data_IF_152652043626
#
_entry.id   IF_152652043626
#
_cell.length_a   1.000
_cell.length_b   1.000
_cell.length_c   1.000
_cell.angle_alpha   90.00
_cell.angle_beta   90.00
_cell.angle_gamma   90.00
#
_symmetry.space_group_name_H-M   'P 1'
#
loop_
_entity.id
_entity.type
_entity.pdbx_description
1 polymer ?
#
# COMPACT_ATOMS: atom_id res chain seq x y z
N UNK A 1 -17.43 -9.01 -8.92
CA UNK A 1 -16.46 -8.37 -7.70
C UNK A 1 -16.84 -7.28 -7.49
N UNK A 2 -17.61 -6.64 -6.80
CA UNK A 2 -16.86 -5.19 -6.13
C UNK A 2 -15.80 -5.00 -5.54
N UNK A 3 -14.88 -3.96 -6.04
CA UNK A 3 -13.50 -3.80 -5.77
C UNK A 3 -13.42 -2.04 -4.85
N UNK A 4 -12.51 -2.29 -4.19
CA UNK A 4 -12.51 -0.88 -3.98
C UNK A 4 -10.84 -0.24 -3.53
N UNK A 5 -10.54 0.84 -4.37
CA UNK A 5 -9.37 1.05 -3.99
C UNK A 5 -9.82 2.21 -2.43
N UNK A 6 -8.93 1.84 -1.91
CA UNK A 6 -9.06 2.53 -0.29
C UNK A 6 -7.72 3.72 0.13
N UNK A 7 -7.87 4.56 0.03
CA UNK A 7 -6.87 5.35 0.45
C UNK A 7 -6.85 6.14 1.90
N UNK A 8 -6.15 6.67 2.65
CA UNK A 8 -6.52 7.21 3.87
C UNK A 8 -5.29 8.12 4.31
N UNK A 9 -5.42 9.49 4.83
CA UNK A 9 -4.72 10.94 5.32
C UNK A 9 -5.07 11.26 5.89
N UNK A 10 -4.23 12.45 6.99
CA UNK A 10 -4.91 13.10 7.80
C UNK A 10 -4.27 14.82 7.11
N UNK A 11 -4.96 15.49 8.47
CA UNK A 11 -4.21 17.28 8.23
C UNK A 11 -2.57 17.31 8.13
N UNK A 12 -2.00 16.43 8.22
CA UNK A 12 -0.72 16.53 8.56
C UNK A 12 0.16 16.72 6.67
N UNK A 13 -0.78 15.66 5.88
CA UNK A 13 -0.15 15.60 4.22
C UNK A 13 -0.69 17.11 3.71
N UNK A 14 0.18 16.97 2.83
CA UNK A 14 0.85 17.90 1.68
C UNK A 14 -0.95 18.00 1.00
N UNK A 15 -1.81 19.14 1.09
CA UNK A 15 -2.73 18.76 -0.10
C UNK A 15 -2.51 19.00 -1.32
N UNK A 16 -1.00 19.45 -1.47
CA UNK A 16 -1.06 18.98 -2.98
C UNK A 16 -0.91 17.30 -3.82
N UNK A 17 -0.14 16.80 -2.69
CA UNK A 17 0.28 15.44 -2.48
C UNK A 17 -1.31 14.46 -2.48
N UNK A 18 -2.44 14.89 -1.80
CA UNK A 18 -3.45 14.15 -1.59
C UNK A 18 -4.23 14.81 -3.18
N UNK A 19 -4.48 15.72 -3.46
CA UNK A 19 -4.82 16.46 -4.86
C UNK A 19 -4.40 15.43 -5.75
N UNK A 20 -2.87 15.59 -6.15
CA UNK A 20 -1.95 14.82 -7.02
C UNK A 20 -2.43 13.06 -7.24
N UNK A 21 -2.41 12.52 -5.87
CA UNK A 21 -2.56 11.05 -5.63
C UNK A 21 -4.53 10.68 -6.30
N UNK A 22 -4.96 11.56 -6.17
CA UNK A 22 -6.62 11.16 -6.37
C UNK A 22 -6.79 11.57 -8.01
N UNK A 23 -5.87 12.37 -8.16
CA UNK A 23 -5.70 12.45 -10.10
C UNK A 23 -5.44 11.25 -10.61
N UNK A 24 -4.22 10.84 -10.20
CA UNK A 24 -3.42 9.74 -10.57
C UNK A 24 -4.36 8.31 -10.24
N UNK A 25 -4.96 8.00 -9.02
CA UNK A 25 -5.98 6.94 -9.26
C UNK A 25 -7.22 7.26 -10.08
N UNK A 26 -7.67 8.15 -10.22
CA UNK A 26 -9.32 8.42 -10.91
C UNK A 26 -8.67 7.98 -12.55
N UNK A 27 -7.57 8.84 -12.71
CA UNK A 27 -7.16 8.80 -14.09
C UNK A 27 -7.06 7.10 -14.46
N UNK A 28 -6.06 6.33 -13.72
CA UNK A 28 -5.99 4.87 -13.75
C UNK A 28 -6.64 3.68 -13.64
N UNK A 29 -7.77 4.24 -12.68
CA UNK A 29 -9.05 3.06 -12.15
C UNK A 29 -9.98 3.30 -13.57
N UNK A 30 -9.58 2.51 -14.28
CA UNK A 30 -10.58 2.22 -15.65
C UNK A 30 -11.22 0.56 -15.50
N UNK A 31 -11.31 0.21 -14.11
CA UNK A 31 -12.14 -1.65 -13.60
C UNK A 31 -13.53 -1.17 -13.61
N UNK A 32 -13.92 -1.94 -14.08
CA UNK A 32 -15.36 -2.30 -13.84
C UNK A 32 -15.74 -2.61 -12.35
N UNK A 33 -16.85 -1.82 -12.18
CA UNK A 33 -16.83 -2.30 -10.52
C UNK A 33 -16.01 -1.60 -9.50
N UNK A 34 -15.30 -0.56 -9.46
CA UNK A 34 -14.03 -0.61 -8.49
C UNK A 34 -14.23 0.86 -7.97
N UNK A 35 -14.63 0.90 -6.90
CA UNK A 35 -14.47 2.54 -6.13
C UNK A 35 -13.61 2.66 -5.58
N UNK A 36 -13.17 4.48 -6.16
CA UNK A 36 -11.82 4.92 -5.54
C UNK A 36 -12.41 5.53 -3.82
N UNK A 37 -12.46 4.91 -2.85
CA UNK A 37 -12.78 5.26 -1.20
C UNK A 37 -11.77 5.76 -0.86
N UNK A 38 -11.34 7.36 -0.82
CA UNK A 38 -10.27 8.11 0.00
C UNK A 38 -11.55 8.66 1.71
N UNK A 39 -10.26 8.43 2.79
CA UNK A 39 -10.52 9.09 3.82
C UNK A 39 -10.01 9.69 4.42
N UNK A 40 -10.58 10.88 4.48
CA UNK A 40 -9.56 11.76 5.54
C UNK A 40 -9.75 12.30 6.83
N UNK A 41 -9.03 11.31 7.65
CA UNK A 41 -9.32 10.70 9.11
C UNK A 41 -8.98 12.23 9.70
N UNK A 42 -9.76 12.78 10.31
CA UNK A 42 -9.96 13.67 11.49
C UNK A 42 -10.72 13.10 12.35
N UNK A 43 -10.67 13.24 13.37
CA UNK A 43 -11.57 13.29 15.07
C UNK A 43 -12.17 14.14 15.25
N UNK A 44 -13.34 14.33 15.44
CA UNK A 44 -13.57 15.00 16.80
C UNK A 44 -13.80 15.14 18.20
N UNK A 45 -13.11 14.04 18.46
CA UNK A 45 -12.15 13.59 19.70
C UNK A 45 -11.66 12.59 20.27
N UNK A 46 -10.30 12.66 19.28
CA UNK A 46 -9.24 11.77 19.64
C UNK A 46 -7.80 11.67 18.54
N UNK A 47 -6.97 10.82 19.00
CA UNK A 47 -6.25 10.62 17.88
C UNK A 47 -6.36 9.26 17.39
N UNK A 48 -6.67 8.80 15.77
CA UNK A 48 -6.19 8.18 14.83
C UNK A 48 -5.11 7.95 14.31
N UNK A 49 -4.23 6.54 14.54
CA UNK A 49 -3.16 6.02 14.02
C UNK A 49 -3.47 5.31 12.54
N UNK A 50 -2.49 5.46 11.61
CA UNK A 50 -2.73 5.11 10.12
C UNK A 50 -3.09 3.21 10.26
N UNK A 51 -2.67 2.31 11.54
CA UNK A 51 -3.51 1.53 11.40
C UNK A 51 -4.90 1.09 11.82
N UNK A 52 -5.42 2.38 12.82
CA UNK A 52 -6.83 2.36 12.88
C UNK A 52 -7.86 2.91 11.63
N UNK A 53 -7.13 3.78 11.28
CA UNK A 53 -7.92 4.12 9.49
C UNK A 53 -7.90 2.73 8.81
N UNK A 54 -6.81 1.87 8.42
CA UNK A 54 -6.55 0.52 8.05
C UNK A 54 -7.36 -0.43 7.90
N UNK A 55 -8.11 -0.38 9.73
CA UNK A 55 -9.02 -1.22 10.36
C UNK A 55 -10.42 -0.85 9.97
N UNK A 56 -10.68 0.12 10.08
CA UNK A 56 -11.97 1.03 9.70
C UNK A 56 -12.02 1.17 8.39
N UNK A 57 -11.44 0.97 7.38
CA UNK A 57 -12.01 1.29 6.10
C UNK A 57 -11.82 -0.03 5.92
N UNK A 58 -11.12 -1.27 6.22
CA UNK A 58 -11.59 -3.11 5.73
C UNK A 58 -12.52 -3.13 6.69
N UNK A 59 -13.17 -2.85 7.65
CA UNK A 59 -14.32 -3.13 7.97
C UNK A 59 -15.62 -2.34 7.52
N UNK A 60 -15.32 -1.34 7.45
CA UNK A 60 -16.44 -0.51 6.60
C UNK A 60 -16.70 -1.19 5.36
N UNK A 61 -15.94 -1.30 4.25
CA UNK A 61 -15.62 -1.86 3.51
C UNK A 61 -16.41 -3.30 3.16
N UNK A 62 -16.24 -4.43 3.59
CA UNK A 62 -16.43 -5.43 3.53
C UNK A 62 -18.09 -5.78 4.22
N UNK A 63 -18.07 -4.99 5.31
CA UNK A 63 -19.10 -5.30 5.81
C UNK A 63 -20.21 -4.39 5.95
N UNK A 64 -19.93 -2.83 5.78
CA UNK A 64 -21.24 -2.17 5.50
C UNK A 64 -21.69 -1.69 4.15
N UNK A 65 -20.43 -2.11 3.22
CA UNK A 65 -20.23 -1.50 1.97
C UNK A 65 -20.18 -2.58 0.96
N UNK A 66 -20.14 -3.90 1.40
CA UNK A 66 -20.09 -5.40 0.98
C UNK A 66 -19.38 -5.23 -0.23
N UNK A 67 -18.45 -4.88 -0.45
CA UNK A 67 -16.83 -4.85 -0.93
C UNK A 67 -16.41 -6.44 -0.98
N UNK A 68 -15.87 -7.40 -1.76
CA UNK A 68 -15.45 -8.17 -2.21
C UNK A 68 -13.78 -8.08 -1.82
N UNK A 69 -13.22 -7.30 -2.83
CA UNK A 69 -11.59 -7.04 -2.67
C UNK A 69 -11.29 -5.75 -2.79
N UNK A 70 -10.14 -5.50 -1.73
CA UNK A 70 -9.73 -4.00 -1.21
C UNK A 70 -8.45 -4.04 -1.30
N UNK A 71 -7.88 -2.92 -2.23
CA UNK A 71 -6.38 -2.81 -2.15
C UNK A 71 -6.65 -1.08 -1.47
N UNK A 72 -5.56 -1.79 -0.23
CA UNK A 72 -5.56 -0.48 0.72
C UNK A 72 -4.23 0.14 -0.47
N UNK A 73 -4.36 1.74 -0.57
CA UNK A 73 -2.90 2.34 -1.11
C UNK A 73 -2.92 3.91 -0.45
N UNK A 74 -1.50 3.86 0.21
CA UNK A 74 -1.53 5.03 0.89
C UNK A 74 -1.37 6.26 0.17
N UNK A 75 -1.34 7.25 0.29
CA UNK A 75 -1.76 8.74 0.01
C UNK A 75 -0.79 9.01 -1.06
N UNK A 76 0.37 8.58 -0.33
CA UNK A 76 1.86 8.78 -1.23
C UNK A 76 2.07 7.60 -1.75
N UNK A 77 1.45 6.67 -2.17
CA UNK A 77 1.69 5.54 -3.20
C UNK A 77 0.60 6.00 -4.58
N UNK A 78 1.15 5.73 -5.49
CA UNK A 78 0.62 5.55 -7.08
C UNK A 78 0.62 4.38 -8.09
N UNK A 79 -0.71 4.10 -8.45
CA UNK A 79 0.51 3.02 -9.60
C UNK A 79 0.38 3.47 -10.73
N UNK A 80 1.22 2.73 -11.57
CA UNK A 80 2.37 3.36 -13.02
C UNK A 80 0.96 3.33 -14.14
N UNK A 81 0.07 2.39 -13.70
CA UNK A 81 -0.46 2.29 -15.01
C UNK A 81 -1.87 1.60 -14.91
N UNK A 82 -2.95 1.36 -15.60
CA UNK A 82 -3.98 0.82 -15.13
C UNK A 82 -4.33 -0.98 -15.11
N UNK A 83 -3.19 -1.62 -15.62
CA UNK A 83 -2.62 -2.88 -15.89
C UNK A 83 -2.08 -3.33 -14.38
N UNK A 84 -1.24 -2.06 -13.41
CA UNK A 84 -1.05 -2.48 -12.23
C UNK A 84 -1.94 -2.87 -11.50
N UNK A 85 -3.68 -1.70 -11.26
CA UNK A 85 -4.65 -2.11 -10.85
C UNK A 85 -5.00 -3.35 -10.78
N UNK A 86 -5.33 -3.81 -12.36
CA UNK A 86 -5.88 -4.69 -13.00
C UNK A 86 -5.48 -6.10 -11.97
N UNK A 87 -4.23 -6.26 -12.67
CA UNK A 87 -3.05 -7.39 -11.95
C UNK A 87 -3.29 -7.76 -10.58
N UNK A 88 -3.08 -6.37 -9.63
CA UNK A 88 -3.33 -6.30 -8.16
C UNK A 88 -5.10 -7.16 -7.94
N UNK A 89 -5.69 -6.41 -8.34
CA UNK A 89 -7.08 -7.31 -8.09
C UNK A 89 -6.91 -8.70 -8.31
N UNK A 90 -6.98 -8.76 -9.39
CA UNK A 90 -7.25 -10.39 -10.15
C UNK A 90 -6.24 -11.11 -8.77
N UNK A 91 -4.68 -10.86 -9.08
CA UNK A 91 -3.93 -11.80 -8.16
C UNK A 91 -4.71 -11.88 -6.52
N UNK A 92 -5.04 -10.78 -6.22
CA UNK A 92 -6.10 -11.37 -4.65
C UNK A 92 -7.59 -11.96 -4.60
N UNK A 93 -7.83 -11.48 -5.96
CA UNK A 93 -9.08 -12.47 -5.60
C UNK A 93 -8.42 -14.06 -6.24
N UNK A 94 -7.57 -14.46 -6.27
CA UNK A 94 -7.23 -15.78 -6.48
C UNK A 94 -6.32 -16.06 -5.09
N UNK A 95 -6.64 -15.50 -4.12
CA UNK A 95 -6.80 -15.69 -2.91
C UNK A 95 -5.31 -15.69 -2.06
N UNK A 96 -4.93 -14.84 -3.12
CA UNK A 96 -3.30 -14.62 -2.69
C UNK A 96 -2.83 -13.33 -2.04
N UNK A 97 -2.58 -13.19 -1.41
CA UNK A 97 -2.07 -11.95 -0.07
C UNK A 97 -1.22 -11.29 -0.85
N UNK A 98 -1.40 -10.13 -2.00
CA UNK A 98 -0.02 -9.11 -2.64
C UNK A 98 0.03 -7.66 -2.64
N UNK A 99 1.01 -7.43 -3.07
CA UNK A 99 1.36 -6.03 -2.50
C UNK A 99 2.67 -5.25 -2.26
N UNK A 100 2.91 -4.30 -2.24
CA UNK A 100 4.74 -3.75 -2.17
C UNK A 100 5.25 -4.66 -0.78
N UNK A 101 6.54 -5.17 -1.33
CA UNK A 101 7.54 -5.27 -0.27
C UNK A 101 7.91 -4.75 1.05
N UNK A 102 7.69 -4.74 2.08
CA UNK A 102 8.58 -3.95 3.10
C UNK A 102 9.11 -4.79 3.97
N UNK A 103 10.24 -4.54 4.87
CA UNK A 103 10.97 -4.93 6.17
C UNK A 103 10.78 -3.61 7.34
N UNK A 104 10.42 -4.16 8.54
CA UNK A 104 10.24 -3.42 9.87
C UNK A 104 11.58 -3.44 10.44
N UNK A 105 12.55 -2.56 9.93
CA UNK A 105 13.94 -2.52 9.98
C UNK A 105 14.32 -2.32 11.94
N UNK A 106 13.17 -1.53 12.15
CA UNK A 106 12.99 -1.08 13.79
C UNK A 106 12.98 -2.00 14.94
N UNK A 107 12.81 -3.20 14.50
CA UNK A 107 11.99 -4.61 14.71
C UNK A 107 13.18 -6.15 14.37
N UNK A 108 13.62 -6.34 15.86
CA UNK A 108 14.18 -8.27 15.60
C UNK A 108 13.48 -9.07 15.19
N UNK A 109 13.12 -9.20 14.23
CA UNK A 109 12.08 -9.78 13.57
C UNK A 109 13.04 -11.42 12.84
N UNK A 110 13.97 -11.35 12.40
CA UNK A 110 14.93 -12.07 11.48
C UNK A 110 14.74 -11.75 10.30
N UNK A 111 14.34 -10.42 9.90
CA UNK A 111 14.63 -9.46 8.90
C UNK A 111 13.19 -10.69 8.06
N UNK A 112 12.29 -10.36 8.64
CA UNK A 112 10.96 -10.63 8.02
C UNK A 112 10.57 -10.00 7.37
N UNK A 113 10.25 -10.22 5.99
CA UNK A 113 9.78 -8.90 5.05
C UNK A 113 8.29 -9.33 4.59
N UNK A 114 7.13 -8.18 4.43
CA UNK A 114 6.05 -8.37 4.83
C UNK A 114 5.25 -7.57 3.63
N UNK A 115 3.90 -7.43 2.98
CA UNK A 115 3.48 -7.18 2.64
C UNK A 115 2.88 -5.66 3.14
N UNK A 116 3.47 -4.53 2.62
CA UNK A 116 3.68 -3.29 3.33
C UNK A 116 1.82 -2.69 2.94
N UNK A 117 1.84 -1.49 3.92
CA UNK A 117 0.41 -0.73 4.05
C UNK A 117 0.54 0.07 2.46
N UNK A 118 1.51 0.71 2.29
CA UNK A 118 2.28 1.19 1.14
C UNK A 118 1.47 0.81 -0.47
N UNK A 119 0.98 -0.33 -0.92
CA UNK A 119 -0.27 -0.76 -1.58
C UNK A 119 -0.27 -2.50 -1.08
N UNK A 120 -1.36 -2.74 -0.25
CA UNK A 120 -1.94 -3.90 0.36
C UNK A 120 -3.34 -4.28 -0.46
N UNK A 121 -3.29 -5.38 -1.42
CA UNK A 121 -4.61 -6.11 -1.61
C UNK A 121 -4.66 -7.52 -1.19
N UNK A 122 -6.11 -7.28 -0.65
CA UNK A 122 -6.75 -8.38 -0.01
C UNK A 122 -8.43 -8.91 -0.30
N UNK A 123 -8.72 -10.06 -0.50
CA UNK A 123 -9.78 -10.57 -0.96
C UNK A 123 -10.67 -10.66 0.48
N UNK A 124 -11.74 -10.18 0.52
CA UNK A 124 -12.66 -10.74 1.99
C UNK A 124 -12.58 -12.30 2.33
N UNK A 125 -12.86 -13.24 1.11
CA UNK A 125 -12.78 -14.32 1.71
C UNK A 125 -11.14 -14.53 2.61
N UNK A 126 -9.92 -14.10 1.86
CA UNK A 126 -8.64 -14.66 2.45
C UNK A 126 -8.59 -13.71 3.68
N UNK A 127 -9.59 -12.01 4.12
CA UNK A 127 -9.41 -11.64 5.39
C UNK A 127 -10.11 -12.22 6.36
N UNK A 128 -11.22 -13.03 5.98
CA UNK A 128 -11.85 -13.78 7.01
C UNK A 128 -11.10 -15.02 7.19
N UNK A 129 -10.19 -15.82 6.45
CA UNK A 129 -9.97 -16.83 6.30
C UNK A 129 -8.06 -16.67 7.56
N UNK A 130 -7.73 -15.19 7.34
CA UNK A 130 -6.74 -15.29 8.58
C UNK A 130 -7.29 -14.45 9.96
N UNK A 131 -8.87 -14.82 10.15
CA UNK A 131 -9.01 -14.68 11.12
C UNK A 131 -9.39 -12.48 11.15
N UNK A 132 -10.09 -12.53 10.58
CA UNK A 132 -9.82 -11.03 10.53
C UNK A 132 -9.23 -9.77 11.65
N UNK A 133 -7.37 -10.10 11.93
CA UNK A 133 -7.11 -9.66 12.54
C UNK A 133 -6.65 -8.41 11.56
N UNK A 134 -6.10 -7.40 13.26
CA UNK A 134 -6.05 -6.16 13.26
C UNK A 134 -4.72 -5.33 12.63
N UNK A 135 -4.30 -4.75 11.89
CA UNK A 135 -3.16 -4.14 11.21
C UNK A 135 -2.58 -3.25 12.34
N UNK A 136 -3.00 -3.31 13.20
CA UNK A 136 -2.47 -2.76 14.45
C UNK A 136 -0.79 -3.26 14.86
N UNK A 137 0.69 -2.71 15.32
CA UNK A 137 1.83 -3.12 15.03
C UNK A 137 1.93 -4.03 16.59
N UNK A 138 2.64 -5.28 16.19
CA UNK A 138 2.69 -6.55 17.58
C UNK A 138 4.44 -6.39 17.85
N UNK A 139 4.36 -6.95 18.96
CA UNK A 139 6.24 -7.18 19.42
C UNK A 139 6.81 -7.52 18.46
N UNK A 140 6.26 -8.20 17.50
CA UNK A 140 6.93 -9.10 16.43
C UNK A 140 6.78 -8.08 15.00
N UNK A 141 5.81 -7.94 14.64
CA UNK A 141 5.54 -7.08 13.31
C UNK A 141 4.85 -5.53 13.48
N UNK A 142 5.12 -4.93 12.49
CA UNK A 142 4.71 -3.31 12.13
C UNK A 142 3.44 -3.47 11.39
N UNK A 143 2.85 -2.33 11.18
CA UNK A 143 1.51 -2.49 10.57
C UNK A 143 1.31 -3.15 9.73
N UNK A 144 0.27 -4.21 9.47
CA UNK A 144 0.20 -4.95 8.31
C UNK A 144 0.77 -6.25 8.33
N UNK A 145 1.98 -5.92 9.18
CA UNK A 145 3.31 -7.29 8.52
C UNK A 145 2.64 -8.90 9.40
N UNK A 146 1.62 -8.83 10.05
CA UNK A 146 1.29 -10.50 11.22
C UNK A 146 0.10 -10.87 9.71
N UNK A 147 -0.19 -10.00 9.08
CA UNK A 147 -1.34 -10.96 7.72
C UNK A 147 -0.18 -11.41 7.24
N UNK A 148 1.21 -11.18 6.79
CA UNK A 148 1.94 -12.09 5.82
C UNK A 148 2.70 -13.46 7.01
N UNK A 149 2.67 -13.01 8.38
CA UNK A 149 2.84 -14.21 9.32
C UNK A 149 1.74 -15.27 9.19
N UNK A 150 0.29 -14.69 9.53
CA UNK A 150 -0.62 -15.39 9.11
C UNK A 150 -1.09 -16.47 7.76
N UNK A 151 -0.58 -15.47 6.76
CA UNK A 151 -0.48 -16.46 5.67
C UNK A 151 0.54 -17.36 5.25
N UNK A 152 1.77 -16.82 5.94
CA UNK A 152 3.16 -18.46 6.32
C UNK A 152 2.86 -19.43 7.01
N UNK A 153 2.28 -19.10 8.44
CA UNK A 153 1.23 -20.10 9.22
C UNK A 153 0.42 -21.33 8.44
N UNK A 154 -0.73 -20.91 7.63
CA UNK A 154 -1.61 -21.14 7.15
C UNK A 154 -1.28 -22.07 6.09
N UNK A 155 0.19 -21.37 5.13
CA UNK A 155 0.84 -22.24 3.82
C UNK A 155 0.00 -21.01 2.64
N UNK A 156 -0.41 -20.12 2.94
CA UNK A 156 -0.82 -19.35 1.93
C UNK A 156 -0.32 -18.52 1.22
N UNK A 157 -0.18 -18.43 -0.04
CA UNK A 157 0.56 -17.66 -1.30
C UNK A 157 0.25 -16.32 -0.54
N UNK A 158 1.37 -15.54 -1.21
CA UNK A 158 2.10 -14.10 -0.93
C UNK A 158 2.82 -13.96 -1.85
N UNK A 159 2.38 -12.68 -2.68
CA UNK A 159 3.21 -12.14 -4.02
C UNK A 159 3.68 -10.84 -3.30
N UNK A 160 5.08 -10.41 -3.40
CA UNK A 160 5.64 -9.67 -3.14
C UNK A 160 6.25 -8.57 -4.54
N UNK A 161 5.71 -7.31 -4.54
CA UNK A 161 6.14 -6.36 -5.53
C UNK A 161 7.29 -6.12 -4.62
N UNK A 162 8.55 -6.31 -5.53
CA UNK A 162 9.81 -6.25 -5.64
C UNK A 162 10.39 -4.82 -5.83
N UNK A 163 11.35 -4.46 -4.88
CA UNK A 163 11.62 -2.66 -5.43
C UNK A 163 12.85 -3.02 -6.75
N UNK A 164 12.41 -2.27 -7.63
CA UNK A 164 13.29 -1.74 -8.63
C UNK A 164 14.38 -0.96 -8.36
N UNK A 165 13.94 0.20 -7.86
CA UNK A 165 15.10 0.86 -7.77
C UNK A 165 14.20 1.62 -6.72
N UNK A 166 14.75 3.26 -6.21
CA UNK A 166 14.66 3.89 -5.34
C UNK A 166 15.58 5.34 -5.97
N UNK A 167 15.17 6.62 -5.54
CA UNK A 167 15.60 7.56 -5.66
C UNK A 167 16.82 8.51 -4.67
N UNK A 168 16.33 8.42 -3.19
CA UNK A 168 17.34 8.85 -2.35
C UNK A 168 16.91 7.54 -1.16
N UNK A 169 18.23 7.66 -0.75
CA UNK A 169 18.16 7.23 0.90
C UNK A 169 17.37 7.87 1.88
N UNK A 170 16.15 7.46 2.92
CA UNK A 170 16.09 7.83 3.84
C UNK A 170 16.49 8.72 4.86
N UNK A 171 15.62 9.81 5.21
CA UNK A 171 16.55 11.17 5.79
C UNK A 171 17.14 10.51 7.16
N UNK A 172 17.18 9.47 7.33
CA UNK A 172 18.08 8.65 8.72
C UNK A 172 19.63 8.24 7.87
N UNK A 173 19.70 8.41 6.48
CA UNK A 173 20.84 7.93 5.73
C UNK A 173 21.35 6.64 6.37
N UNK A 174 20.03 5.82 6.61
CA UNK A 174 20.20 3.98 6.69
C UNK A 174 19.65 3.55 5.29
N UNK A 175 19.87 2.21 5.18
CA UNK A 175 19.62 1.75 4.07
C UNK A 175 18.68 0.43 4.48
N UNK A 176 17.43 1.02 3.86
CA UNK A 176 16.49 0.25 3.93
C UNK A 176 16.44 -0.42 3.24
N UNK A 177 17.18 -2.16 3.60
CA UNK A 177 16.84 -3.32 2.85
C UNK A 177 15.77 -4.07 3.09
N UNK A 178 15.61 -5.54 2.47
CA UNK A 178 14.44 -5.98 2.68
C UNK A 178 15.47 -7.48 3.16
N UNK A 179 15.97 -7.22 4.20
CA UNK A 179 16.79 -8.69 4.84
C UNK A 179 17.29 -9.45 3.85
N UNK A 180 18.13 -10.48 4.27
CA UNK A 180 18.75 -12.21 3.59
C UNK A 180 19.12 -11.82 2.63
N UNK A 181 19.99 -10.70 2.17
CA UNK A 181 20.53 -10.06 0.72
C UNK A 181 19.60 -9.80 -0.19
N UNK A 182 18.58 -9.47 0.07
CA UNK A 182 18.03 -8.53 -1.22
C UNK A 182 17.74 -6.97 -1.00
N UNK A 183 17.07 -6.36 -1.95
CA UNK A 183 17.02 -5.30 -2.50
C UNK A 183 16.55 -4.22 -1.63
N UNK A 184 16.67 -3.00 -1.59
CA UNK A 184 16.42 -2.14 -0.53
C UNK A 184 15.09 -1.13 -1.24
N UNK A 185 14.76 -0.38 -0.64
CA UNK A 185 13.50 0.45 -0.76
C UNK A 185 14.27 2.13 -0.01
N UNK A 186 13.68 2.86 -0.43
CA UNK A 186 13.63 4.46 0.16
C UNK A 186 12.71 5.87 -0.52
N UNK A 187 13.16 6.45 -0.82
CA UNK A 187 12.70 7.68 -1.07
C UNK A 187 12.26 7.71 -2.41
N UNK A 188 11.07 7.39 -2.76
CA UNK A 188 10.56 7.32 -4.85
C UNK A 188 11.09 6.39 -4.73
N UNK A 189 10.54 5.04 -4.48
CA UNK A 189 11.30 3.61 -5.06
C UNK A 189 9.79 3.06 -5.82
N UNK A 190 10.41 2.46 -6.79
CA UNK A 190 9.40 1.64 -7.97
C UNK A 190 9.54 0.35 -7.77
N UNK A 191 8.27 -0.42 -8.03
CA UNK A 191 8.42 -1.58 -7.20
C UNK A 191 7.56 -2.38 -8.58
N UNK A 192 8.07 -3.55 -8.83
CA UNK A 192 7.65 -4.42 -9.70
C UNK A 192 7.72 -5.82 -9.31
N UNK A 193 5.98 -6.47 -10.22
CA UNK A 193 5.49 -7.95 -10.44
C UNK A 193 6.81 -8.69 -10.39
N UNK A 194 6.17 -10.34 -9.82
CA UNK A 194 7.12 -11.20 -10.59
C UNK A 194 7.49 -11.44 -12.18
N UNK A 195 6.83 -10.56 -12.81
CA UNK A 195 7.27 -10.65 -14.23
C UNK A 195 7.97 -8.98 -14.77
N UNK A 196 8.09 -8.30 -14.07
CA UNK A 196 9.38 -6.74 -13.74
C UNK A 196 8.45 -5.74 -14.65
N UNK A 197 7.39 -6.16 -14.70
CA UNK A 197 6.22 -5.01 -14.86
C UNK A 197 6.11 -3.64 -13.72
N UNK A 198 5.85 -2.62 -13.94
CA UNK A 198 5.69 -1.21 -13.40
C UNK A 198 5.17 -1.22 -12.22
N UNK A 199 4.27 -1.78 -11.09
CA UNK A 199 3.31 -1.60 -10.12
C UNK A 199 3.03 -0.23 -9.41
N UNK A 200 3.88 -0.17 -8.46
CA UNK A 200 3.64 1.01 -7.95
C UNK A 200 5.16 2.14 -7.42
N UNK A 201 4.67 3.48 -7.64
CA UNK A 201 5.46 4.06 -6.95
C UNK A 201 5.23 4.97 -6.08
N UNK A 202 6.39 4.49 -4.38
CA UNK A 202 5.95 4.87 -3.49
C UNK A 202 6.87 5.95 -3.03
N UNK A 203 6.43 7.12 -2.60
CA UNK A 203 7.48 8.34 -2.37
C UNK A 203 8.01 7.90 -0.88
N UNK A 204 7.35 7.11 0.54
CA UNK A 204 7.89 7.06 1.49
C UNK A 204 7.97 8.70 2.38
N UNK A 205 7.85 8.53 3.46
CA UNK A 205 8.18 9.65 4.41
C UNK A 205 7.11 10.86 4.19
N UNK A 206 6.23 10.83 3.47
CA UNK A 206 5.71 12.18 2.48
C UNK A 206 5.29 13.10 3.76
N UNK A 207 4.86 12.44 4.93
CA UNK A 207 4.82 13.48 6.16
C UNK A 207 5.79 14.19 6.71
N UNK A 208 6.75 14.23 6.26
CA UNK A 208 8.32 15.43 6.12
C UNK A 208 8.07 16.17 5.34
N UNK A 209 7.17 16.65 4.13
CA UNK A 209 7.33 17.70 3.33
C UNK A 209 8.57 17.83 2.47
N UNK A 210 9.52 17.22 2.76
CA UNK A 210 11.51 16.90 2.47
C UNK A 210 11.36 16.82 0.91
N UNK A 211 10.26 15.57 0.34
CA UNK A 211 10.26 15.02 -0.60
C UNK A 211 9.56 15.07 -1.87
N UNK A 212 8.33 15.47 -1.65
CA UNK A 212 7.03 16.30 -2.21
C UNK A 212 7.27 16.28 -3.56
N UNK A 213 8.24 17.15 -3.77
CA UNK A 213 8.83 17.47 -5.14
C UNK A 213 8.73 16.08 -6.48
N UNK A 214 9.21 15.39 -6.07
CA UNK A 214 9.51 14.20 -6.19
C UNK A 214 7.98 13.12 -6.57
N UNK A 215 7.26 13.06 -5.91
CA UNK A 215 5.80 12.38 -6.63
C UNK A 215 5.18 13.59 -6.76
N UNK A 216 5.98 14.97 -6.86
CA UNK A 216 4.32 15.62 -7.98
C UNK A 216 5.16 15.37 -9.54
N UNK A 217 6.34 14.89 -9.40
CA UNK A 217 6.82 15.16 -10.55
C UNK A 217 6.36 14.05 -11.64
N UNK A 218 6.55 12.69 -10.40
CA UNK A 218 6.05 11.10 -10.85
C UNK A 218 4.57 11.47 -11.50
N UNK A 219 3.93 11.77 -10.58
CA UNK A 219 2.42 12.22 -10.90
C UNK A 219 2.04 13.15 -11.95
N UNK A 220 2.58 14.40 -12.41
CA UNK A 220 2.92 14.97 -13.27
C UNK A 220 3.07 13.84 -14.59
N UNK A 221 4.00 13.30 -14.36
CA UNK A 221 4.62 12.33 -15.43
C UNK A 221 3.25 11.17 -15.93
N UNK A 222 2.66 10.86 -15.10
CA UNK A 222 1.39 9.68 -15.39
C UNK A 222 0.28 10.60 -15.71
N UNK A 223 -0.12 11.30 -15.21
CA UNK A 223 -1.25 12.24 -15.54
C UNK A 223 -1.09 13.32 -17.42
N UNK A 224 0.53 13.21 -17.73
CA UNK A 224 0.53 13.37 -18.98
C UNK A 224 1.09 12.58 -20.24
N UNK A 225 1.00 11.43 -19.44
CA UNK A 225 1.21 10.30 -20.22
C UNK A 225 0.03 10.47 -21.34
N UNK A 226 -0.13 9.78 -22.49
CA UNK A 226 -1.33 9.90 -23.78
C UNK A 226 -2.05 11.23 -24.02
N UNK A 227 -1.82 12.22 -23.46
CA UNK A 227 -2.16 14.02 -23.75
C UNK A 227 -1.79 13.79 -25.13
#
# INVERSE_FOLDING_TARGET
MKRAIFTFYNHQIDSELVRLHHEVVNKLNTLDNCDFCPLQYKQPDGEMYPDDAMNYGIQHLFYEKNYDTILILEVDCIPFNPYSLEYTFKTAESGILVGDSQRAMHLQNDEHMYVAPSAFCIAKDLYEKLGKISFAPTRRGDIAEEYTYKCEELGNPIEFYMPKHFIRHPRNGYRWDLGKGRSSFGIGTTFVNKNQELMFFHLFESRSHVWNSIFYDKCEEILNMNK
#
